data_IF_261961483351
#
_entry.id   IF_261961483351
#
_cell.length_a   1.000
_cell.length_b   1.000
_cell.length_c   1.000
_cell.angle_alpha   90.00
_cell.angle_beta   90.00
_cell.angle_gamma   90.00
#
_symmetry.space_group_name_H-M   'P 1'
#
loop_
_entity.id
_entity.type
_entity.pdbx_description
1 polymer ?
#
# COMPACT_ATOMS: atom_id res chain seq x y z
N UNK A 1 -13.94 -15.48 -4.51
CA UNK A 1 -12.78 -14.74 -4.12
C UNK A 1 -12.36 -13.61 -3.58
N UNK A 2 -12.10 -13.41 -2.16
CA UNK A 2 -11.97 -12.25 -1.77
C UNK A 2 -10.56 -11.79 -2.44
N UNK A 3 -11.35 -10.56 -3.21
CA UNK A 3 -10.28 -9.59 -3.49
C UNK A 3 -9.37 -9.54 -2.75
N UNK A 4 -8.12 -9.56 -2.89
CA UNK A 4 -6.87 -9.46 -1.87
C UNK A 4 -6.80 -7.75 -1.99
N UNK A 5 -6.69 -7.33 -0.81
CA UNK A 5 -6.04 -6.11 -1.24
C UNK A 5 -4.64 -5.28 -0.94
N UNK A 6 -4.12 -5.33 -2.66
CA UNK A 6 -3.14 -5.11 -2.84
C UNK A 6 -2.42 -4.14 -2.05
N UNK A 7 -3.26 -3.11 -1.52
CA UNK A 7 -2.14 -2.04 0.00
C UNK A 7 -1.58 -2.84 1.31
N UNK A 8 -2.71 -3.80 1.56
CA UNK A 8 -2.26 -4.78 2.72
C UNK A 8 -0.86 -5.66 2.48
N UNK A 9 -0.99 -6.02 1.20
CA UNK A 9 -0.04 -6.86 0.65
C UNK A 9 1.34 -5.73 0.34
N UNK A 10 1.12 -4.80 -0.70
CA UNK A 10 2.31 -3.85 -0.43
C UNK A 10 2.96 -3.38 0.94
N UNK A 11 1.65 -2.97 2.06
CA UNK A 11 2.57 -2.55 3.03
C UNK A 11 3.32 -3.66 4.05
N UNK A 12 2.93 -4.85 4.13
CA UNK A 12 3.61 -6.17 4.38
C UNK A 12 5.03 -6.49 3.78
N UNK A 13 5.05 -6.36 2.51
CA UNK A 13 6.27 -6.36 1.74
C UNK A 13 6.80 -5.72 2.29
N UNK A 14 6.72 -3.83 2.02
CA UNK A 14 7.19 -2.82 2.62
C UNK A 14 8.05 -2.99 4.00
N UNK A 15 7.37 -3.42 4.94
CA UNK A 15 7.78 -3.90 6.15
C UNK A 15 8.45 -5.49 6.03
N UNK A 16 8.24 -6.05 5.53
CA UNK A 16 8.93 -7.73 5.23
C UNK A 16 10.98 -7.26 4.82
N UNK A 17 10.67 -6.23 3.94
CA UNK A 17 11.76 -6.41 2.75
C UNK A 17 12.57 -4.91 3.66
N UNK A 18 11.86 -3.92 5.04
CA UNK A 18 12.71 -3.76 6.01
C UNK A 18 13.30 -4.45 6.89
N UNK A 19 12.28 -5.64 7.51
CA UNK A 19 13.26 -6.22 8.68
C UNK A 19 14.16 -7.49 8.37
N UNK A 20 14.33 -7.62 6.67
CA UNK A 20 15.59 -8.12 5.70
C UNK A 20 16.79 -7.15 5.81
N UNK A 21 16.66 -5.94 5.14
CA UNK A 21 17.43 -4.28 4.98
C UNK A 21 18.04 -4.23 7.02
N UNK A 22 17.37 -4.06 7.89
CA UNK A 22 17.66 -4.02 9.19
C UNK A 22 18.67 -4.80 9.54
N UNK A 23 18.40 -6.62 9.10
CA UNK A 23 19.14 -7.66 9.58
C UNK A 23 20.57 -7.48 8.53
N UNK A 24 20.97 -7.05 7.52
CA UNK A 24 21.90 -7.05 6.76
C UNK A 24 22.57 -5.46 7.19
N UNK A 25 22.35 -3.87 7.71
CA UNK A 25 22.58 -3.22 8.07
C UNK A 25 22.90 -2.82 6.94
N UNK A 26 22.01 -2.48 6.05
CA UNK A 26 21.95 -2.05 4.42
C UNK A 26 21.51 -1.11 3.87
N UNK A 27 20.95 -0.16 4.99
CA UNK A 27 20.44 1.37 4.33
C UNK A 27 20.47 2.11 5.84
N UNK A 28 20.96 3.43 5.44
CA UNK A 28 20.86 4.22 6.37
C UNK A 28 20.03 4.05 7.51
N UNK A 29 19.74 4.38 8.89
CA UNK A 29 18.49 4.58 9.75
C UNK A 29 17.20 5.21 9.46
N UNK A 30 17.55 6.38 8.21
CA UNK A 30 16.58 7.00 8.16
C UNK A 30 16.32 6.48 6.62
N UNK A 31 16.07 6.04 5.78
CA UNK A 31 15.61 5.44 5.00
C UNK A 31 14.83 4.02 5.78
N UNK A 32 15.19 3.12 6.60
CA UNK A 32 14.51 2.30 7.61
C UNK A 32 13.43 3.28 7.93
N UNK A 33 13.49 3.82 8.44
CA UNK A 33 12.45 4.67 9.23
C UNK A 33 11.03 5.13 8.40
N UNK A 34 11.64 5.44 7.45
CA UNK A 34 10.91 5.92 6.54
C UNK A 34 10.22 5.14 5.41
N UNK A 35 11.03 3.39 5.29
CA UNK A 35 10.16 2.19 4.87
C UNK A 35 8.90 1.92 6.29
N UNK A 36 9.38 1.96 7.20
CA UNK A 36 8.93 1.28 8.06
C UNK A 36 7.29 2.28 7.85
N UNK A 37 7.59 3.43 8.43
CA UNK A 37 6.15 4.35 8.18
C UNK A 37 5.69 4.56 7.09
N UNK A 38 5.83 4.22 5.55
CA UNK A 38 5.38 4.07 4.32
C UNK A 38 4.74 2.37 4.73
N UNK A 39 5.35 1.90 4.68
CA UNK A 39 4.83 0.63 5.09
C UNK A 39 3.21 0.15 6.03
N UNK A 40 3.91 1.25 6.74
CA UNK A 40 2.68 1.19 7.79
C UNK A 40 1.45 2.03 7.47
N UNK A 41 1.73 2.49 6.98
CA UNK A 41 0.50 4.08 6.49
C UNK A 41 -0.68 3.15 5.47
N UNK A 42 0.55 2.38 4.59
CA UNK A 42 0.15 1.52 3.27
C UNK A 42 -1.14 0.93 4.11
N UNK A 43 -0.60 0.04 5.05
CA UNK A 43 -1.22 -1.16 5.97
C UNK A 43 -2.11 -0.46 6.44
N UNK A 44 -2.30 0.41 6.96
CA UNK A 44 -3.65 1.34 7.38
C UNK A 44 -4.69 1.88 6.70
N UNK A 45 -4.27 2.36 5.66
CA UNK A 45 -5.04 2.72 3.91
C UNK A 45 -5.47 1.56 3.74
N UNK A 46 -4.43 0.49 3.21
CA UNK A 46 -5.31 -1.03 3.13
C UNK A 46 -6.23 -1.47 4.07
N UNK A 47 -6.52 -1.31 5.51
CA UNK A 47 -7.32 -1.88 6.30
C UNK A 47 -8.66 -0.48 6.02
N UNK A 48 -7.79 0.27 5.78
CA UNK A 48 -9.31 1.17 5.64
C UNK A 48 -10.45 1.01 4.76
N UNK A 49 -9.76 0.71 3.41
CA UNK A 49 -9.99 0.20 1.90
C UNK A 49 -11.23 -0.96 2.36
N UNK A 50 -10.47 -1.60 3.41
CA UNK A 50 -11.14 -3.31 4.20
C UNK A 50 -12.24 -3.17 4.34
N UNK A 51 -12.33 -2.02 5.21
CA UNK A 51 -13.33 -1.77 6.35
C UNK A 51 -14.63 -1.16 5.99
N UNK A 52 -14.33 -0.29 5.04
CA UNK A 52 -15.21 0.94 4.01
C UNK A 52 -14.88 0.36 2.75
N UNK A 53 -16.35 -0.27 2.11
CA UNK A 53 -16.52 -0.86 0.81
C UNK A 53 -15.98 0.23 -0.04
N UNK A 54 -14.72 0.07 -0.58
CA UNK A 54 -14.03 0.61 -1.93
C UNK A 54 -15.12 1.04 -3.05
N UNK A 55 -15.77 0.08 -3.14
CA UNK A 55 -17.05 -0.01 -4.41
C UNK A 55 -16.80 1.45 -5.12
N UNK A 56 -17.27 2.66 -4.39
CA UNK A 56 -17.16 3.97 -4.48
C UNK A 56 -15.89 4.28 -5.20
N UNK A 57 -14.63 4.53 -4.32
CA UNK A 57 -13.56 4.78 -4.35
C UNK A 57 -12.89 4.19 -5.95
N UNK A 58 -13.50 3.05 -6.07
CA UNK A 58 -12.55 2.15 -7.26
C UNK A 58 -13.89 2.51 -8.34
N UNK A 59 -14.96 2.67 -8.53
CA UNK A 59 -15.64 3.27 -9.59
C UNK A 59 -15.69 5.24 -10.04
N UNK A 60 -14.80 5.74 -8.68
CA UNK A 60 -14.49 7.09 -9.34
C UNK A 60 -13.34 6.87 -9.58
N UNK A 61 -12.34 5.90 -9.14
CA UNK A 61 -11.12 5.82 -10.33
C UNK A 61 -11.50 5.43 -11.84
N UNK A 62 -12.12 4.45 -11.85
CA UNK A 62 -12.46 3.47 -13.24
C UNK A 62 -12.70 4.98 -13.59
N UNK A 63 -13.76 5.33 -13.02
CA UNK A 63 -14.46 6.71 -14.01
C UNK A 63 -13.74 8.33 -14.11
N UNK A 64 -12.52 8.51 -13.48
CA UNK A 64 -11.56 9.39 -13.38
C UNK A 64 -10.29 8.52 -14.95
N UNK A 65 -10.00 7.41 -14.81
CA UNK A 65 -9.22 6.83 -15.67
C UNK A 65 -10.22 6.78 -17.52
N UNK A 66 -11.37 6.62 -17.11
CA UNK A 66 -11.56 6.58 -18.39
C UNK A 66 -12.53 8.24 -18.93
N UNK A 67 -12.37 9.01 -17.74
CA UNK A 67 -12.52 10.68 -18.30
C UNK A 67 -10.93 10.76 -18.54
N UNK A 68 -10.01 10.63 -18.25
CA UNK A 68 -8.80 10.95 -18.16
C UNK A 68 -8.00 10.46 -19.85
N UNK A 69 -8.53 9.01 -19.91
CA UNK A 69 -7.58 8.56 -21.08
C UNK A 69 -8.71 7.65 -21.85
N UNK A 70 -10.35 7.50 -21.80
CA UNK A 70 -11.26 7.16 -22.66
C UNK A 70 -11.27 8.36 -23.69
N UNK A 71 -10.76 7.80 -24.72
CA UNK A 71 -11.47 8.57 -26.27
C UNK A 71 -12.97 8.26 -26.73
#
# INVERSE_FOLDING_TARGET
MKKSNNYIGLGIFLNGLWLLSNQFDMFPDFIEGLCVGVGITFILIGMYKENHNINKFKDYRKRLFTKAFGK
#
